data_IF_164727971212
#
_entry.id   IF_164727971212
#
_cell.length_a   1.000
_cell.length_b   1.000
_cell.length_c   1.000
_cell.angle_alpha   90.00
_cell.angle_beta   90.00
_cell.angle_gamma   90.00
#
_symmetry.space_group_name_H-M   'P 1'
#
loop_
_entity.id
_entity.type
_entity.pdbx_description
1 polymer ?
#
# COMPACT_ATOMS: atom_id res chain seq x y z
N UNK A 1 -26.72 8.20 -9.29
CA UNK A 1 -25.32 8.51 -9.16
C UNK A 1 -24.77 9.97 -10.04
N UNK A 2 -24.58 11.13 -9.31
CA UNK A 2 -23.94 12.29 -9.63
C UNK A 2 -22.55 12.46 -10.40
N UNK A 3 -21.99 11.80 -10.58
CA UNK A 3 -21.04 11.93 -11.03
C UNK A 3 -20.73 11.47 -12.11
N UNK A 4 -19.69 11.92 -13.39
CA UNK A 4 -19.40 11.65 -14.50
C UNK A 4 -18.46 11.09 -14.26
N UNK A 5 -17.40 10.56 -13.62
CA UNK A 5 -16.50 9.63 -13.56
C UNK A 5 -16.23 9.05 -11.46
N UNK A 6 -16.21 7.49 -11.51
CA UNK A 6 -15.94 6.90 -10.47
C UNK A 6 -14.41 6.48 -10.57
N UNK A 7 -13.63 7.11 -10.01
CA UNK A 7 -12.01 6.42 -9.42
C UNK A 7 -11.97 5.31 -8.53
N UNK A 8 -11.18 3.66 -8.28
CA UNK A 8 -10.58 3.44 -8.02
C UNK A 8 -9.64 3.27 -7.93
N UNK A 9 -8.67 2.76 -7.26
CA UNK A 9 -7.50 2.03 -6.85
C UNK A 9 -6.82 0.91 -7.78
N UNK A 10 -7.75 -0.08 -7.74
CA UNK A 10 -7.67 -1.47 -8.16
C UNK A 10 -8.90 -2.00 -9.37
N UNK A 11 -8.96 -2.44 -10.00
CA UNK A 11 -9.73 -3.59 -10.48
C UNK A 11 -11.10 -4.22 -9.70
N UNK A 12 -9.91 -4.64 -8.58
CA UNK A 12 -11.28 -5.03 -7.81
C UNK A 12 -11.90 -4.23 -7.02
N UNK A 13 -11.29 -3.18 -6.27
CA UNK A 13 -12.30 -2.03 -5.96
C UNK A 13 -13.43 -1.57 -6.91
N UNK A 14 -13.18 -1.86 -8.32
CA UNK A 14 -14.17 -1.43 -9.56
C UNK A 14 -15.16 -2.08 -9.46
N UNK A 15 -15.26 -3.80 -9.42
CA UNK A 15 -15.76 -4.79 -9.72
C UNK A 15 -16.30 -5.06 -8.67
N UNK A 16 -16.13 -4.89 -6.97
CA UNK A 16 -16.84 -4.60 -5.42
C UNK A 16 -18.03 -3.73 -5.50
N UNK A 17 -17.99 -2.42 -6.05
CA UNK A 17 -18.77 -1.79 -6.21
C UNK A 17 -19.64 -1.54 -7.37
N UNK A 18 -19.23 -1.95 -8.50
CA UNK A 18 -19.87 -2.01 -9.16
C UNK A 18 -21.22 -3.92 -9.14
N UNK A 19 -20.79 -4.52 -8.47
CA UNK A 19 -22.10 -5.95 -7.57
C UNK A 19 -22.49 -5.36 -6.52
N UNK A 20 -22.17 -4.11 -5.73
CA UNK A 20 -23.08 -3.51 -5.12
C UNK A 20 -23.95 -2.81 -5.49
N UNK A 21 -23.29 -2.28 -6.53
CA UNK A 21 -24.92 -1.04 -7.12
C UNK A 21 -25.81 -2.16 -7.30
N UNK A 22 -25.49 -3.26 -8.14
CA UNK A 22 -25.94 -4.22 -8.82
C UNK A 22 -26.69 -4.68 -8.24
N UNK A 23 -26.33 -5.21 -6.62
CA UNK A 23 -27.27 -6.47 -5.46
C UNK A 23 -28.32 -5.04 -4.55
N UNK A 24 -27.68 -3.93 -4.86
CA UNK A 24 -28.45 -3.01 -3.45
C UNK A 24 -29.88 -1.92 -4.49
N UNK A 25 -29.42 -1.51 -5.76
CA UNK A 25 -30.08 -0.72 -6.07
C UNK A 25 -30.88 -1.30 -7.61
N UNK A 26 -30.92 -2.68 -8.14
CA UNK A 26 -31.65 -3.65 -8.65
C UNK A 26 -33.10 -3.36 -8.44
N UNK A 27 -33.37 -3.63 -7.80
CA UNK A 27 -34.87 -3.46 -6.96
C UNK A 27 -35.32 -2.37 -6.67
N UNK A 28 -34.98 -1.34 -7.00
CA UNK A 28 -35.61 0.17 -7.22
C UNK A 28 -35.03 1.02 -8.44
N UNK A 29 -34.37 0.73 -8.74
CA UNK A 29 -33.79 1.70 -9.91
C UNK A 29 -33.23 1.08 -11.39
N UNK A 30 -33.63 1.09 -12.83
CA UNK A 30 -32.88 0.83 -13.93
C UNK A 30 -31.84 1.04 -13.67
N UNK A 31 -31.09 0.18 -13.49
CA UNK A 31 -29.45 -0.02 -13.73
C UNK A 31 -29.17 -0.90 -15.16
N UNK A 32 -28.26 -0.18 -16.06
CA UNK A 32 -27.65 -0.75 -16.80
C UNK A 32 -25.95 -0.83 -17.26
N UNK A 33 -25.44 -1.89 -17.59
CA UNK A 33 -23.88 -1.89 -17.27
C UNK A 33 -23.48 -2.13 -19.16
N UNK A 34 -22.69 -1.42 -19.08
CA UNK A 34 -22.20 -1.64 -20.29
C UNK A 34 -20.31 -1.52 -20.54
N UNK A 35 -19.82 -2.52 -21.12
CA UNK A 35 -18.14 -2.63 -21.06
C UNK A 35 -18.12 -1.45 -22.19
N UNK A 36 -16.60 -0.69 -21.15
CA UNK A 36 -16.27 0.14 -21.89
C UNK A 36 -14.74 -0.68 -21.97
N UNK A 37 -13.81 -0.35 -22.85
CA UNK A 37 -12.35 -0.38 -23.45
C UNK A 37 -11.67 -0.38 -22.37
N UNK A 38 -10.64 -0.59 -22.04
CA UNK A 38 -9.56 -0.19 -21.53
C UNK A 38 -9.78 -0.28 -19.42
N UNK A 39 -9.93 -1.57 -18.81
CA UNK A 39 -10.38 -1.29 -17.47
C UNK A 39 -11.47 -0.48 -16.80
N UNK A 40 -12.62 -0.06 -17.55
CA UNK A 40 -12.97 1.12 -17.34
C UNK A 40 -14.84 0.30 -17.57
N UNK A 41 -15.96 0.56 -16.98
CA UNK A 41 -17.40 0.38 -16.69
C UNK A 41 -18.19 1.24 -16.92
N UNK A 42 -19.26 1.46 -17.81
CA UNK A 42 -19.94 2.38 -17.93
C UNK A 42 -21.21 1.96 -17.46
N UNK A 43 -21.56 2.78 -16.52
CA UNK A 43 -22.73 2.53 -15.52
C UNK A 43 -23.92 3.45 -16.12
N UNK A 44 -25.32 3.42 -16.17
CA UNK A 44 -26.47 3.69 -16.90
C UNK A 44 -27.33 3.89 -15.47
N UNK A 45 -27.88 4.70 -14.39
CA UNK A 45 -28.74 4.87 -13.48
C UNK A 45 -29.99 5.80 -13.81
N UNK A 46 -30.88 5.20 -14.16
CA UNK A 46 -32.16 6.67 -14.60
C UNK A 46 -31.79 7.31 -15.57
N UNK A 47 -31.19 6.76 -16.20
CA UNK A 47 -30.66 7.42 -17.67
C UNK A 47 -29.63 8.23 -17.67
N UNK A 48 -28.67 8.60 -16.59
CA UNK A 48 -27.73 9.04 -16.72
C UNK A 48 -26.55 7.99 -16.92
N UNK A 49 -25.45 8.51 -17.30
CA UNK A 49 -24.13 7.57 -17.52
C UNK A 49 -22.94 7.93 -16.66
N UNK A 50 -22.48 7.01 -16.08
CA UNK A 50 -21.36 7.26 -14.58
C UNK A 50 -20.16 6.26 -15.30
N UNK A 51 -18.92 6.85 -15.71
CA UNK A 51 -18.01 5.97 -16.10
C UNK A 51 -17.08 5.63 -14.57
N UNK A 52 -17.04 4.44 -14.84
CA UNK A 52 -16.29 3.92 -13.41
C UNK A 52 -14.69 3.09 -13.71
N UNK A 53 -13.89 3.31 -13.34
CA UNK A 53 -12.46 2.75 -13.28
C UNK A 53 -11.64 2.69 -12.81
N UNK A 54 -10.24 1.91 -12.49
CA UNK A 54 -9.43 1.93 -11.74
C UNK A 54 -8.22 2.56 -12.27
N UNK A 55 -7.79 3.55 -11.18
CA UNK A 55 -6.95 4.40 -11.93
C UNK A 55 -5.85 4.38 -10.25
N UNK A 56 -5.12 3.38 -10.59
CA UNK A 56 -3.83 3.15 -9.44
C UNK A 56 -2.97 4.74 -9.22
N UNK A 57 -3.04 5.20 -8.51
CA UNK A 57 -2.41 6.47 -8.00
C UNK A 57 -0.58 6.06 -8.00
N UNK A 58 -0.25 6.71 -8.39
CA UNK A 58 1.56 6.72 -8.64
C UNK A 58 2.73 8.11 -7.58
N UNK A 59 3.91 7.84 -7.73
CA UNK A 59 4.19 8.78 -7.06
C UNK A 59 5.27 9.35 -8.33
N UNK A 60 6.38 10.40 -8.02
CA UNK A 60 7.54 10.99 -9.10
C UNK A 60 8.35 10.30 -8.42
N UNK A 61 8.65 8.94 -9.13
CA UNK A 61 10.11 8.17 -8.84
C UNK A 61 11.25 8.95 -8.96
N UNK A 62 11.70 9.21 -10.04
CA UNK A 62 13.21 10.01 -10.50
C UNK A 62 13.13 11.27 -9.20
N UNK A 63 11.92 12.06 -8.93
CA UNK A 63 12.30 12.81 -8.03
C UNK A 63 12.32 12.62 -6.86
N UNK A 64 11.57 11.68 -6.39
CA UNK A 64 11.60 10.92 -5.16
C UNK A 64 13.34 10.23 -4.65
N UNK A 65 13.90 10.01 -5.42
CA UNK A 65 15.32 9.03 -5.45
C UNK A 65 16.11 10.12 -5.60
N UNK A 66 15.72 11.25 -6.57
CA UNK A 66 16.79 12.61 -6.33
C UNK A 66 16.85 13.34 -4.53
N UNK A 67 15.44 13.23 -3.93
CA UNK A 67 15.57 13.32 -2.74
C UNK A 67 16.00 12.94 -1.81
N UNK A 68 15.96 11.21 -1.92
CA UNK A 68 16.35 10.72 -0.95
C UNK A 68 17.98 10.50 -1.17
N UNK A 69 18.50 10.85 -2.35
CA UNK A 69 20.18 10.77 -2.18
C UNK A 69 20.46 12.01 -1.39
N UNK A 70 19.63 13.46 -1.94
CA UNK A 70 20.39 14.44 -1.04
C UNK A 70 19.91 14.45 0.25
N UNK A 71 18.98 13.75 1.06
CA UNK A 71 18.70 13.80 2.31
C UNK A 71 19.37 12.64 3.20
N UNK A 72 20.24 11.46 2.59
CA UNK A 72 21.06 10.53 3.07
C UNK A 72 21.74 11.59 3.76
N UNK A 73 22.37 11.98 3.33
CA UNK A 73 23.61 13.37 4.20
C UNK A 73 22.92 14.03 5.33
N UNK A 74 21.69 14.11 5.39
CA UNK A 74 21.24 15.06 6.21
C UNK A 74 21.62 14.97 7.68
N UNK A 75 21.31 15.67 8.71
CA UNK A 75 21.75 16.03 10.66
C UNK A 75 21.24 14.94 10.83
N UNK A 76 19.45 14.72 10.85
CA UNK A 76 18.67 13.61 11.43
C UNK A 76 19.23 12.26 10.91
N UNK A 77 19.15 12.21 9.51
CA UNK A 77 19.80 10.28 8.94
C UNK A 77 21.37 10.37 9.55
N UNK A 78 22.40 10.97 8.99
CA UNK A 78 23.63 10.75 10.07
C UNK A 78 23.50 10.34 11.08
N UNK A 79 22.55 10.71 12.22
CA UNK A 79 22.96 10.67 13.74
C UNK A 79 21.64 9.71 13.62
N UNK A 80 20.97 9.07 13.01
CA UNK A 80 20.00 8.02 13.13
C UNK A 80 21.18 6.68 12.62
N UNK A 81 21.58 6.96 11.61
CA UNK A 81 23.18 5.61 10.89
C UNK A 81 24.30 5.56 12.14
N UNK A 82 24.87 6.91 12.69
CA UNK A 82 25.57 6.42 13.82
C UNK A 82 25.52 6.45 15.11
N UNK A 83 24.06 6.21 15.20
CA UNK A 83 23.18 5.39 16.51
C UNK A 83 22.86 4.11 16.04
N UNK A 84 22.57 3.33 14.59
CA UNK A 84 22.62 2.24 14.61
C UNK A 84 23.51 1.51 14.75
N UNK A 85 24.91 2.30 14.53
CA UNK A 85 26.44 1.89 14.97
C UNK A 85 26.86 0.29 13.96
N UNK A 86 26.02 0.34 12.90
CA UNK A 86 26.27 -0.74 11.97
C UNK A 86 25.33 -1.70 11.93
N UNK A 87 24.54 -1.59 12.84
CA UNK A 87 23.10 -2.95 13.34
C UNK A 87 22.03 -2.08 11.34
N UNK A 88 21.37 -3.28 10.92
CA UNK A 88 20.64 -3.15 10.22
C UNK A 88 19.00 -2.52 10.40
N UNK A 89 18.67 -1.65 9.61
CA UNK A 89 17.67 -0.81 10.23
C UNK A 89 16.36 -1.69 9.27
N UNK A 90 14.94 -2.10 9.69
CA UNK A 90 14.04 -1.91 9.36
C UNK A 90 13.14 -0.80 9.58
N UNK A 91 12.06 -0.36 9.05
CA UNK A 91 11.29 1.23 8.91
C UNK A 91 10.19 0.30 8.26
N UNK A 92 9.11 0.87 9.34
CA UNK A 92 7.95 1.14 8.71
C UNK A 92 7.50 2.31 9.58
N UNK A 93 6.61 2.98 8.34
CA UNK A 93 5.82 4.28 8.52
C UNK A 93 4.26 4.46 7.77
N UNK A 94 3.95 4.74 8.95
CA UNK A 94 2.09 4.65 8.69
C UNK A 94 1.49 5.85 9.56
N UNK A 95 0.47 6.37 9.19
CA UNK A 95 -0.66 7.19 9.85
C UNK A 95 -0.84 5.92 10.98
N UNK A 96 -1.62 6.38 12.00
CA UNK A 96 -2.42 5.33 13.44
C UNK A 96 -3.50 5.44 13.08
N UNK A 97 -3.96 4.15 12.57
CA UNK A 97 -4.66 3.47 11.42
C UNK A 97 -4.73 1.88 12.03
N UNK A 98 -5.98 1.31 12.25
CA UNK A 98 -6.08 0.04 12.55
C UNK A 98 -5.95 -0.62 11.46
N UNK A 99 -6.29 -0.37 10.27
CA UNK A 99 -6.37 -1.04 9.04
C UNK A 99 -4.70 -0.88 8.45
N UNK A 100 -3.68 -0.21 8.87
CA UNK A 100 -1.74 -0.38 8.73
C UNK A 100 -1.45 -1.70 9.36
N UNK A 101 -2.22 -2.12 10.35
CA UNK A 101 -1.59 -3.39 11.33
C UNK A 101 -0.60 -3.33 11.63
N UNK A 102 -0.50 -2.66 12.42
CA UNK A 102 0.64 -1.97 12.85
C UNK A 102 1.02 -2.86 14.79
N UNK A 103 -0.12 -3.44 15.10
CA UNK A 103 0.15 -4.55 16.29
C UNK A 103 0.17 -5.74 15.70
N UNK A 104 -0.44 -6.27 14.44
CA UNK A 104 0.40 -7.29 14.13
C UNK A 104 1.62 -7.33 13.08
N UNK A 105 2.23 -6.33 12.99
CA UNK A 105 3.54 -6.24 12.81
C UNK A 105 4.05 -5.97 14.15
N UNK A 106 4.21 -5.83 14.95
CA UNK A 106 5.12 -5.93 16.23
C UNK A 106 4.69 -7.37 16.81
N UNK A 107 3.79 -7.74 16.76
CA UNK A 107 3.42 -9.45 17.15
C UNK A 107 5.13 -10.32 16.11
N UNK A 108 4.36 -9.78 15.15
CA UNK A 108 5.20 -10.68 13.86
C UNK A 108 6.56 -10.10 14.42
N UNK A 109 7.47 -8.90 14.53
CA UNK A 109 8.98 -8.97 14.72
C UNK A 109 8.81 -9.66 16.10
N UNK A 110 8.12 -9.39 17.38
CA UNK A 110 8.53 -10.36 18.68
C UNK A 110 8.41 -11.82 18.34
N UNK A 111 7.93 -12.48 17.46
CA UNK A 111 8.10 -13.87 16.63
C UNK A 111 9.24 -13.73 16.65
N UNK A 112 9.72 -13.04 15.74
CA UNK A 112 11.19 -12.81 14.19
C UNK A 112 12.19 -13.16 15.50
N UNK A 113 12.40 -12.12 17.15
CA UNK A 113 13.44 -12.11 17.67
C UNK A 113 13.38 -13.60 18.64
N UNK A 114 12.29 -13.61 18.76
CA UNK A 114 11.97 -15.56 19.65
C UNK A 114 12.86 -15.86 18.73
N UNK A 115 12.54 -16.35 17.65
CA UNK A 115 13.18 -17.35 16.96
C UNK A 115 14.18 -17.70 16.02
N UNK A 116 14.54 -15.90 16.19
CA UNK A 116 16.14 -15.88 15.16
C UNK A 116 17.22 -15.12 16.29
N UNK A 117 17.68 -15.87 17.02
CA UNK A 117 18.55 -14.49 18.50
C UNK A 117 19.75 -14.42 17.76
N UNK A 118 20.37 -15.09 16.64
CA UNK A 118 21.42 -14.65 15.58
C UNK A 118 21.63 -12.92 15.20
N UNK A 119 20.16 -12.64 15.32
CA UNK A 119 19.85 -11.14 14.84
C UNK A 119 19.52 -10.60 16.48
N UNK A 120 19.40 -10.94 17.57
CA UNK A 120 19.54 -10.07 18.75
C UNK A 120 20.50 -8.98 18.88
N UNK A 121 20.74 -7.97 18.99
CA UNK A 121 21.78 -6.48 18.78
C UNK A 121 22.02 -5.97 17.56
N UNK A 122 21.55 -6.67 16.89
CA UNK A 122 22.00 -6.77 15.12
C UNK A 122 21.42 -6.13 14.30
N UNK A 123 19.78 -5.59 14.82
CA UNK A 123 18.86 -4.85 13.90
C UNK A 123 18.36 -3.75 14.85
N UNK A 124 17.40 -2.86 13.87
CA UNK A 124 16.83 -2.29 14.85
C UNK A 124 15.20 -1.69 14.25
N UNK A 125 14.21 -2.11 14.59
CA UNK A 125 13.26 -1.19 13.72
C UNK A 125 12.73 0.23 14.02
N UNK A 126 12.75 0.68 13.02
CA UNK A 126 12.41 2.16 13.70
C UNK A 126 10.86 1.94 12.66
N UNK A 127 9.36 2.29 13.85
CA UNK A 127 8.38 2.73 13.66
C UNK A 127 7.54 3.95 13.44
N UNK A 128 7.71 4.78 12.49
CA UNK A 128 6.85 6.13 12.73
C UNK A 128 5.78 5.86 12.43
N UNK A 129 4.76 6.83 13.26
CA UNK A 129 3.71 6.74 13.67
C UNK A 129 2.81 7.90 14.02
N UNK A 130 3.07 8.81 13.10
CA UNK A 130 2.21 9.78 13.45
C UNK A 130 0.91 9.80 13.96
N UNK A 131 0.44 10.87 15.29
CA UNK A 131 -1.31 10.59 15.31
C UNK A 131 -1.87 11.55 14.59
N UNK A 132 -2.77 11.62 13.61
CA UNK A 132 -3.42 12.44 12.81
C UNK A 132 -5.05 13.10 13.60
N UNK A 133 -5.37 12.07 14.65
CA UNK A 133 -6.65 12.10 15.17
C UNK A 133 -6.92 11.79 16.52
N UNK A 134 -6.28 12.47 17.38
CA UNK A 134 -5.88 12.00 18.96
C UNK A 134 -7.15 12.68 19.61
N UNK A 135 -8.44 12.92 19.03
CA UNK A 135 -9.71 13.69 19.96
C UNK A 135 -10.70 12.44 19.39
N UNK A 136 -10.26 11.09 18.63
CA UNK A 136 -11.28 9.79 18.60
C UNK A 136 -10.70 8.86 19.86
N UNK A 137 -11.77 8.57 20.82
CA UNK A 137 -11.00 7.00 21.75
C UNK A 137 -10.73 6.26 21.25
N UNK A 138 -10.68 5.55 20.06
CA UNK A 138 -10.36 4.40 19.30
C UNK A 138 -8.92 4.58 18.82
N UNK A 139 -8.46 5.90 18.29
CA UNK A 139 -7.04 5.92 18.24
C UNK A 139 -6.26 6.18 19.18
N UNK A 140 -6.39 6.59 20.22
CA UNK A 140 -6.13 6.53 21.73
C UNK A 140 -5.86 5.48 22.58
N UNK A 141 -6.71 4.62 21.92
CA UNK A 141 -6.91 3.12 22.33
C UNK A 141 -5.24 2.27 21.46
N UNK A 142 -5.70 2.64 20.30
CA UNK A 142 -4.89 1.94 19.42
C UNK A 142 -3.04 2.58 19.35
N UNK A 143 -3.18 3.58 19.78
CA UNK A 143 -1.88 4.44 20.30
C UNK A 143 -1.20 3.50 21.39
N UNK A 144 -2.10 3.70 22.75
CA UNK A 144 -1.92 2.94 24.04
C UNK A 144 -1.39 1.38 23.79
N UNK A 145 -1.78 0.68 22.91
CA UNK A 145 -1.65 -0.60 22.82
C UNK A 145 -0.28 -1.01 22.08
N UNK A 146 0.05 0.17 20.73
CA UNK A 146 1.75 0.03 20.54
C UNK A 146 2.18 0.62 21.05
N UNK A 147 2.11 1.72 22.00
CA UNK A 147 3.10 1.99 22.55
C UNK A 147 3.43 0.61 23.48
N UNK A 148 2.74 0.13 24.58
CA UNK A 148 2.50 -1.10 25.33
C UNK A 148 3.15 -2.33 24.61
N UNK A 149 2.73 -2.57 23.15
CA UNK A 149 3.51 -3.70 22.58
C UNK A 149 5.20 -4.01 22.74
N UNK A 150 5.13 -2.23 21.90
CA UNK A 150 6.57 -1.60 21.91
C UNK A 150 7.32 -1.44 22.94
N UNK A 151 6.80 -1.26 23.88
CA UNK A 151 7.67 -1.48 25.68
C UNK A 151 7.91 -2.99 25.93
N UNK A 152 6.90 -3.50 26.06
CA UNK A 152 6.83 -5.31 26.07
C UNK A 152 8.07 -5.58 25.51
N UNK A 153 8.27 -5.48 24.07
CA UNK A 153 9.16 -6.06 23.67
C UNK A 153 10.71 -5.57 23.66
N UNK A 154 10.89 -3.94 23.88
CA UNK A 154 11.94 -3.92 24.40
C UNK A 154 12.20 -3.84 25.58
N UNK A 155 11.87 -4.31 26.77
CA UNK A 155 12.04 -4.78 28.01
C UNK A 155 12.55 -6.51 27.76
N UNK A 156 11.78 -7.17 26.71
CA UNK A 156 11.80 -8.38 26.67
C UNK A 156 13.47 -8.96 26.12
N UNK A 157 13.89 -7.70 25.30
CA UNK A 157 14.99 -8.20 24.30
C UNK A 157 16.22 -7.22 24.35
N UNK A 158 15.69 -6.22 24.82
CA UNK A 158 16.69 -4.57 24.77
C UNK A 158 17.88 -4.65 25.57
N UNK A 159 18.98 -4.53 25.30
CA UNK A 159 19.70 -4.28 26.48
C UNK A 159 20.46 -3.05 26.33
N UNK A 160 21.16 -2.53 27.39
CA UNK A 160 21.61 -1.25 28.00
C UNK A 160 22.10 -0.11 26.62
N UNK A 161 22.71 -0.98 25.66
CA UNK A 161 23.31 -0.51 24.53
C UNK A 161 22.90 -0.83 23.06
N UNK A 162 21.31 -1.39 23.45
CA UNK A 162 20.53 -1.58 22.61
C UNK A 162 18.79 -1.59 22.28
N UNK A 163 18.27 -1.06 21.86
CA UNK A 163 16.66 -0.82 21.66
C UNK A 163 16.08 -1.66 20.19
N UNK A 164 15.47 -2.78 20.53
CA UNK A 164 14.60 -3.49 19.28
C UNK A 164 14.03 -2.72 18.42
N UNK A 165 13.28 -1.83 18.95
CA UNK A 165 12.34 -1.08 18.71
C UNK A 165 11.93 0.42 19.17
N UNK A 166 12.50 1.29 18.12
CA UNK A 166 12.07 2.80 17.85
C UNK A 166 10.58 3.28 17.45
N UNK A 167 10.04 3.72 18.38
CA UNK A 167 8.68 3.82 18.26
C UNK A 167 8.72 5.58 18.29
N UNK A 168 8.29 6.19 17.26
CA UNK A 168 8.19 7.40 16.79
C UNK A 168 7.01 7.98 16.55
N UNK A 169 6.40 8.93 17.44
CA UNK A 169 4.99 9.32 16.84
C UNK A 169 5.30 10.65 16.72
N UNK A 170 5.76 11.34 15.58
CA UNK A 170 6.04 12.36 14.77
C UNK A 170 5.95 12.33 13.23
N UNK A 171 5.61 14.19 13.08
CA UNK A 171 5.19 13.62 11.71
C UNK A 171 6.92 13.88 11.29
N UNK A 172 7.19 13.50 9.60
CA UNK A 172 8.54 13.94 9.10
C UNK A 172 8.51 14.49 7.91
N UNK A 173 9.31 15.64 7.70
CA UNK A 173 8.94 16.12 6.45
C UNK A 173 9.46 14.79 5.04
N UNK A 174 8.86 15.03 3.90
CA UNK A 174 9.05 14.01 2.77
C UNK A 174 10.32 13.90 2.57
N UNK A 175 11.16 14.73 3.09
CA UNK A 175 12.56 14.80 2.62
C UNK A 175 13.16 14.16 3.50
N UNK A 176 13.16 14.09 4.83
CA UNK A 176 13.57 13.37 5.80
C UNK A 176 13.20 11.85 5.44
N UNK A 177 11.83 11.51 5.46
CA UNK A 177 11.32 10.16 5.01
C UNK A 177 12.61 9.56 4.16
N UNK A 178 12.04 10.17 3.23
CA UNK A 178 13.06 9.87 1.67
C UNK A 178 14.39 9.61 2.16
N UNK A 179 14.97 9.99 3.19
CA UNK A 179 16.33 9.72 3.38
C UNK A 179 16.45 8.57 4.03
N UNK A 180 15.45 8.35 5.36
CA UNK A 180 15.41 7.10 6.07
C UNK A 180 15.10 6.01 5.27
N UNK A 181 13.88 6.11 4.67
CA UNK A 181 13.94 5.08 3.34
C UNK A 181 15.16 4.56 2.81
N UNK A 182 16.08 5.21 2.08
CA UNK A 182 17.28 5.22 1.64
C UNK A 182 18.29 4.54 2.53
N UNK A 183 18.17 4.32 3.79
CA UNK A 183 19.10 4.06 4.74
C UNK A 183 18.74 2.71 5.26
N UNK A 184 17.31 2.39 4.85
CA UNK A 184 16.84 1.22 5.74
C UNK A 184 16.89 -0.13 4.87
N UNK A 185 17.70 -1.48 5.35
CA UNK A 185 17.98 -2.57 5.06
C UNK A 185 16.49 -3.35 4.34
N UNK A 186 15.45 -3.19 5.53
CA UNK A 186 13.53 -3.71 5.46
C UNK A 186 12.71 -2.80 5.44
N UNK A 187 12.41 -2.90 3.96
CA UNK A 187 10.78 -1.73 4.08
C UNK A 187 10.21 -2.73 4.42
N UNK A 188 9.04 -2.68 5.83
CA UNK A 188 8.10 -3.48 6.23
C UNK A 188 6.79 -2.66 6.11
N UNK A 189 6.22 -3.38 5.41
CA UNK A 189 4.87 -2.43 4.76
C UNK A 189 3.61 -3.65 4.41
N UNK A 190 2.90 -3.11 5.96
CA UNK A 190 1.98 -4.60 6.50
C UNK A 190 0.78 -4.13 6.72
N UNK A 191 -0.32 -3.59 5.95
CA UNK A 191 -1.29 -2.85 6.24
C UNK A 191 -2.51 -4.51 6.15
N UNK A 192 -3.53 -4.17 6.77
CA UNK A 192 -4.49 -5.35 6.86
C UNK A 192 -5.23 -5.04 5.49
N UNK A 193 -5.81 -3.56 5.24
CA UNK A 193 -6.41 -3.03 3.91
C UNK A 193 -5.62 -1.96 3.64
N UNK A 194 -5.51 -1.85 2.46
CA UNK A 194 -4.94 -0.68 1.59
C UNK A 194 -5.02 -0.41 0.48
N UNK A 195 -6.00 1.03 -0.06
CA UNK A 195 -6.32 0.63 -1.72
C UNK A 195 -4.90 0.91 -2.48
N UNK A 196 -4.13 1.31 -2.01
CA UNK A 196 -2.69 1.28 -3.01
C UNK A 196 -1.45 1.06 -2.27
N UNK A 197 -1.16 1.96 -1.27
CA UNK A 197 -0.16 2.30 -0.16
C UNK A 197 1.29 2.94 -1.08
N UNK A 198 1.09 4.55 -0.98
CA UNK A 198 2.68 5.28 -1.45
C UNK A 198 3.57 4.35 -0.75
N UNK A 199 3.57 4.77 0.52
CA UNK A 199 4.91 4.17 0.96
C UNK A 199 5.32 3.07 0.56
N UNK A 200 4.79 2.10 0.26
CA UNK A 200 5.48 0.99 -0.23
C UNK A 200 6.29 1.29 -1.94
N UNK A 201 6.04 2.19 -2.92
CA UNK A 201 6.31 3.21 -3.76
C UNK A 201 7.76 3.54 -3.84
N UNK A 202 7.37 4.33 -2.45
CA UNK A 202 8.46 5.37 -1.99
C UNK A 202 9.40 5.07 -0.95
N UNK A 203 9.36 4.18 -0.81
CA UNK A 203 10.46 3.07 -0.44
C UNK A 203 11.51 2.29 -1.16
N UNK A 204 10.50 1.90 -2.55
CA UNK A 204 11.45 1.26 -3.98
C UNK A 204 12.07 2.52 -4.26
N UNK A 205 11.56 3.95 -4.34
CA UNK A 205 11.74 4.75 -5.08
C UNK A 205 13.19 5.87 -4.69
N UNK A 206 13.41 5.18 -3.46
CA UNK A 206 13.98 5.98 -2.24
C UNK A 206 15.36 5.22 -2.38
N UNK A 207 15.59 3.72 -2.59
CA UNK A 207 16.55 2.95 -2.36
C UNK A 207 18.15 3.30 -3.43
N UNK A 208 19.25 2.74 -2.83
CA UNK A 208 20.79 2.52 -3.90
C UNK A 208 20.15 1.37 -4.54
N UNK A 209 20.16 1.71 -5.97
CA UNK A 209 20.44 0.77 -6.88
C UNK A 209 21.27 -0.06 -6.74
N UNK A 210 22.77 0.18 -6.43
CA UNK A 210 24.03 -0.01 -5.94
C UNK A 210 23.35 -1.44 -4.77
N UNK A 211 23.57 -1.14 -3.78
CA UNK A 211 22.89 -1.95 -2.33
C UNK A 211 21.26 -1.51 -1.79
N UNK A 212 20.63 -1.97 -2.37
CA UNK A 212 18.63 -1.98 -2.21
C UNK A 212 18.55 -2.66 -0.90
N UNK A 213 17.44 -2.01 0.00
CA UNK A 213 17.01 -2.94 1.10
C UNK A 213 15.85 -3.53 0.16
N UNK A 214 15.10 -4.54 1.02
CA UNK A 214 14.30 -5.53 0.39
C UNK A 214 12.74 -5.16 1.11
N UNK A 215 11.91 -4.94 0.29
CA UNK A 215 10.53 -4.67 0.31
C UNK A 215 8.90 -5.53 1.26
N UNK A 216 9.25 -5.63 2.21
CA UNK A 216 8.27 -6.70 2.55
C UNK A 216 6.28 -5.95 2.66
N UNK A 217 5.69 -6.25 1.82
CA UNK A 217 4.73 -5.90 1.62
C UNK A 217 2.76 -7.07 1.75
N UNK A 218 2.61 -6.40 2.32
CA UNK A 218 0.86 -7.09 2.50
C UNK A 218 0.29 -7.55 1.22
N UNK A 219 -0.14 -8.63 0.75
CA UNK A 219 -0.99 -9.12 -0.08
C UNK A 219 -2.10 -8.19 -0.41
N UNK A 220 -2.64 -7.40 0.84
CA UNK A 220 -3.83 -6.70 0.96
C UNK A 220 -3.50 -5.29 0.53
N UNK A 221 -2.71 -4.74 0.57
CA UNK A 221 -2.42 -3.43 -0.56
C UNK A 221 -2.43 -3.37 -1.93
N UNK A 222 -3.60 -2.11 -2.45
CA UNK A 222 -3.21 -2.36 -4.04
C UNK A 222 -1.89 -2.29 -5.03
N UNK A 223 -1.19 -1.63 -4.24
CA UNK A 223 0.61 -1.99 -4.95
C UNK A 223 0.96 -3.39 -5.18
N UNK A 224 0.28 -4.46 -4.18
CA UNK A 224 1.07 -5.69 -4.02
C UNK A 224 0.42 -6.12 -5.47
N UNK A 225 -0.57 -5.73 -6.25
CA UNK A 225 -0.73 -6.59 -7.84
C UNK A 225 0.32 -6.16 -8.61
N UNK A 226 1.42 -4.89 -8.83
CA UNK A 226 2.22 -4.21 -9.86
C UNK A 226 3.59 -5.10 -8.91
N UNK A 227 3.34 -5.16 -7.56
CA UNK A 227 4.88 -5.45 -6.54
C UNK A 227 5.05 -6.95 -6.28
N UNK A 228 4.66 -7.66 -7.22
CA UNK A 228 5.38 -9.10 -7.19
C UNK A 228 6.49 -9.82 -6.48
N UNK A 229 7.14 -8.69 -7.24
CA UNK A 229 8.51 -8.85 -6.91
C UNK A 229 8.98 -8.67 -5.47
N UNK A 230 8.18 -7.94 -4.68
CA UNK A 230 8.51 -7.69 -3.43
C UNK A 230 8.30 -9.06 -2.72
N UNK A 231 8.68 -9.38 -1.32
CA UNK A 231 8.15 -10.39 -0.51
C UNK A 231 6.65 -10.17 0.41
N UNK A 232 5.69 -10.72 -0.52
CA UNK A 232 4.54 -10.83 -0.21
C UNK A 232 4.21 -11.71 0.79
N UNK A 233 3.46 -10.76 1.78
CA UNK A 233 3.24 -11.77 3.01
C UNK A 233 1.05 -11.12 3.03
N UNK A 234 0.66 -12.51 4.10
CA UNK A 234 -0.40 -11.73 5.00
C UNK A 234 -0.34 -11.16 6.19
N UNK A 235 -0.65 -10.55 6.73
CA UNK A 235 -0.43 -9.57 7.67
C UNK A 235 -1.03 -10.29 8.77
N UNK A 236 -1.71 -10.99 8.61
CA UNK A 236 -2.80 -11.82 9.94
C UNK A 236 -2.00 -13.10 9.86
N UNK A 237 -1.09 -13.43 9.44
CA UNK A 237 -0.11 -14.18 9.88
C UNK A 237 1.23 -13.98 10.29
N UNK A 238 1.23 -13.57 11.29
CA UNK A 238 2.88 -13.25 12.11
C UNK A 238 3.82 -13.91 11.76
N UNK A 239 3.58 -15.45 11.43
CA UNK A 239 4.76 -16.45 11.64
C UNK A 239 5.30 -16.36 9.51
N UNK A 240 4.85 -15.71 9.13
CA UNK A 240 4.94 -15.62 8.14
C UNK A 240 5.66 -14.29 7.46
N UNK A 241 5.14 -13.26 8.35
CA UNK A 241 5.95 -11.81 8.65
C UNK A 241 6.93 -12.14 8.87
N UNK A 242 7.58 -12.50 9.93
CA UNK A 242 8.75 -13.04 10.87
C UNK A 242 9.55 -13.50 9.74
N UNK A 243 9.05 -14.85 8.93
CA UNK A 243 9.72 -15.79 8.11
C UNK A 243 10.51 -14.59 7.13
N UNK A 244 9.56 -13.88 6.44
CA UNK A 244 10.02 -12.69 5.26
C UNK A 244 11.12 -11.38 6.05
N UNK A 245 10.78 -11.58 7.00
CA UNK A 245 11.75 -10.87 7.60
C UNK A 245 13.19 -11.29 7.81
N UNK A 246 13.33 -12.53 8.31
CA UNK A 246 14.23 -13.31 8.41
C UNK A 246 15.40 -13.39 6.94
N UNK A 247 14.10 -13.81 5.82
CA UNK A 247 14.76 -13.70 4.28
C UNK A 247 14.96 -12.92 3.71
N UNK A 248 14.38 -11.46 4.31
CA UNK A 248 15.06 -10.39 3.82
C UNK A 248 16.37 -9.59 4.29
N UNK A 249 16.50 -10.46 5.36
CA UNK A 249 17.94 -9.68 5.96
C UNK A 249 19.17 -10.60 5.85
N UNK A 250 18.37 -12.04 4.91
CA UNK A 250 20.12 -13.00 4.35
C UNK A 250 20.11 -12.62 2.81
N UNK A 251 19.28 -12.22 2.45
CA UNK A 251 18.97 -12.06 0.95
C UNK A 251 20.57 -11.53 0.41
N UNK A 252 20.70 -12.25 -0.62
CA UNK A 252 21.50 -11.73 -1.32
C UNK A 252 21.94 -10.35 -1.81
N UNK A 253 22.97 -9.58 -2.28
CA UNK A 253 22.98 -8.33 -2.70
C UNK A 253 22.65 -8.51 -4.57
N UNK A 254 22.62 -9.44 -5.53
CA UNK A 254 22.41 -9.66 -6.96
C UNK A 254 20.95 -9.91 -6.70
N UNK A 255 20.16 -10.80 -6.01
CA UNK A 255 18.61 -10.67 -5.47
C UNK A 255 17.77 -9.53 -4.94
N UNK A 256 18.76 -8.74 -4.34
CA UNK A 256 18.04 -7.30 -3.97
C UNK A 256 18.50 -6.62 -5.08
N UNK A 257 19.58 -6.37 -6.11
CA UNK A 257 19.45 -5.64 -7.01
C UNK A 257 18.29 -6.10 -7.87
N UNK A 258 18.09 -7.28 -8.14
CA UNK A 258 16.89 -8.03 -9.65
C UNK A 258 15.84 -7.31 -8.96
N UNK A 259 15.48 -7.49 -7.28
CA UNK A 259 13.53 -7.23 -7.11
C UNK A 259 13.72 -5.59 -7.23
N UNK A 260 15.13 -5.32 -6.76
CA UNK A 260 14.82 -3.61 -6.95
C UNK A 260 14.75 -2.84 -8.20
N UNK A 261 14.96 -2.94 -9.18
CA UNK A 261 15.17 -2.94 -10.35
C UNK A 261 13.92 -3.18 -11.12
N UNK A 262 12.89 -4.72 -11.25
CA UNK A 262 11.81 -5.16 -11.65
C UNK A 262 10.76 -4.13 -10.45
N UNK A 263 10.87 -4.21 -9.47
CA UNK A 263 10.03 -3.12 -9.06
C UNK A 263 10.13 -1.74 -9.00
N UNK A 264 11.37 -0.87 -9.31
CA UNK A 264 11.24 0.60 -9.31
C UNK A 264 10.85 0.81 -10.79
N UNK A 265 11.42 -0.32 -11.96
CA UNK A 265 10.58 -0.06 -13.11
C UNK A 265 9.00 -0.22 -13.37
N UNK A 266 8.39 -0.76 -12.41
CA UNK A 266 6.71 -0.89 -11.76
C UNK A 266 6.29 0.13 -11.36
N UNK A 267 7.24 1.13 -10.28
CA UNK A 267 7.27 2.51 -10.27
C UNK A 267 7.12 3.55 -10.95
N UNK A 268 8.05 3.43 -11.80
CA UNK A 268 8.47 4.38 -13.26
C UNK A 268 7.40 4.55 -14.10
N UNK A 269 6.72 3.11 -14.34
CA UNK A 269 5.93 2.76 -15.40
C UNK A 269 4.10 3.39 -15.08
N UNK A 270 3.80 3.14 -13.66
CA UNK A 270 3.02 3.79 -13.00
C UNK A 270 2.81 5.26 -12.41
N UNK A 271 3.26 5.88 -13.03
CA UNK A 271 3.64 7.32 -12.39
C UNK A 271 2.71 8.20 -12.24
N UNK A 272 2.83 9.46 -10.85
CA UNK A 272 1.41 10.11 -10.91
C UNK A 272 1.25 10.88 -12.19
N UNK A 273 1.86 11.22 -12.66
CA UNK A 273 1.86 11.61 -14.33
C UNK A 273 0.76 10.80 -15.49
N UNK A 274 1.11 9.32 -15.57
CA UNK A 274 0.46 9.00 -15.75
C UNK A 274 -1.01 8.77 -14.92
N UNK A 275 -0.81 8.47 -14.12
CA UNK A 275 -2.03 8.37 -13.06
C UNK A 275 -3.26 9.60 -13.36
N UNK A 276 -2.16 10.88 -13.29
CA UNK A 276 -3.26 12.09 -14.22
C UNK A 276 -3.59 11.76 -15.42
N UNK A 277 -3.01 12.09 -16.72
CA UNK A 277 -3.60 11.61 -17.88
C UNK A 277 -4.66 10.71 -18.03
N UNK A 278 -4.52 9.53 -17.54
CA UNK A 278 -5.27 8.38 -17.21
C UNK A 278 -7.00 9.12 -16.23
N UNK A 279 -6.79 9.85 -15.89
CA UNK A 279 -8.17 10.33 -15.31
C UNK A 279 -8.59 11.75 -15.79
N UNK A 280 -7.51 12.62 -15.92
CA UNK A 280 -8.27 13.55 -16.81
C UNK A 280 -8.84 12.93 -18.20
N UNK A 281 -8.29 12.12 -18.88
CA UNK A 281 -8.86 11.23 -20.59
C UNK A 281 -10.13 10.66 -20.02
N UNK A 282 -10.15 10.23 -19.21
CA UNK A 282 -12.04 9.54 -18.84
C UNK A 282 -12.87 10.36 -18.24
N UNK A 283 -12.02 11.79 -17.69
CA UNK A 283 -12.96 12.89 -16.85
C UNK A 283 -13.59 13.50 -18.52
N UNK A 284 -12.96 14.01 -19.73
CA UNK A 284 -13.17 14.43 -20.91
C UNK A 284 -14.14 13.20 -21.36
N UNK A 285 -14.19 12.01 -21.31
CA UNK A 285 -14.85 10.76 -22.05
C UNK A 285 -16.32 10.46 -21.46
N UNK A 286 -16.43 10.84 -19.99
CA UNK A 286 -17.20 11.14 -19.15
C UNK A 286 -18.08 12.30 -19.44
N UNK A 287 -17.72 13.46 -19.65
CA UNK A 287 -18.57 14.59 -20.10
C UNK A 287 -19.57 14.52 -21.56
N UNK A 288 -18.55 13.88 -22.65
CA UNK A 288 -18.78 13.40 -24.18
C UNK A 288 -20.30 12.77 -24.56
N UNK A 289 -20.69 12.22 -23.45
CA UNK A 289 -21.62 11.10 -23.07
C UNK A 289 -22.98 11.62 -22.99
N UNK A 290 -22.26 12.84 -22.13
CA UNK A 290 -23.69 13.56 -21.87
C UNK A 290 -24.11 14.69 -23.33
N UNK A 291 -23.01 15.17 -24.38
CA UNK A 291 -23.50 15.89 -25.33
C UNK A 291 -24.04 14.99 -26.39
N UNK A 292 -24.11 13.78 -26.25
CA UNK A 292 -24.62 13.15 -27.62
C UNK A 292 -25.86 12.27 -27.09
N UNK A 293 -26.88 12.73 -26.13
CA UNK A 293 -28.03 12.35 -25.55
C UNK A 293 -29.11 12.68 -26.16
N UNK A 294 -28.87 14.01 -27.05
CA UNK A 294 -30.18 14.21 -27.99
C UNK A 294 -30.61 13.80 -29.09
N UNK A 295 -29.98 12.82 -29.54
CA UNK A 295 -30.63 11.67 -30.61
C UNK A 295 -29.95 9.77 -30.34
N UNK A 296 -30.88 8.96 -29.85
CA UNK A 296 -31.29 7.73 -30.32
C UNK A 296 -31.79 7.12 -29.30
N UNK A 297 -32.84 7.19 -29.50
CA UNK A 297 -33.71 5.63 -28.73
C UNK A 297 -33.86 4.57 -29.29
N UNK A 298 -32.92 3.33 -28.88
CA UNK A 298 -33.61 2.10 -29.26
C UNK A 298 -32.04 1.27 -29.41
N UNK A 299 -31.76 0.83 -28.47
CA UNK A 299 -30.83 -1.07 -28.58
C UNK A 299 -31.15 -1.63 -27.70
N UNK A 300 -31.38 -2.87 -27.70
CA UNK A 300 -31.71 -4.22 -26.55
C UNK A 300 -30.41 -4.19 -25.97
N UNK A 301 -30.66 -4.63 -24.46
CA UNK A 301 -29.46 -4.74 -23.32
C UNK A 301 -29.03 -6.03 -24.10
N UNK A 302 -27.80 -5.73 -23.55
CA UNK A 302 -26.55 -7.19 -23.75
C UNK A 302 -27.00 -8.06 -22.83
N UNK A 303 -26.51 -9.14 -23.09
CA UNK A 303 -26.80 -10.21 -22.01
C UNK A 303 -25.88 -10.31 -21.19
N UNK A 304 -25.89 -10.73 -19.82
CA UNK A 304 -25.00 -10.17 -18.68
C UNK A 304 -24.06 -11.71 -18.70
N UNK A 305 -24.30 -12.52 -19.43
CA UNK A 305 -23.05 -13.88 -19.92
C UNK A 305 -21.98 -13.41 -20.76
N UNK A 306 -22.09 -12.28 -21.69
CA UNK A 306 -21.05 -11.59 -22.43
C UNK A 306 -20.08 -10.91 -21.95
N UNK A 307 -20.30 -10.81 -20.62
CA UNK A 307 -19.72 -9.76 -19.81
C UNK A 307 -18.47 -10.79 -18.97
N UNK A 308 -17.25 -10.66 -19.14
CA UNK A 308 -16.15 -12.04 -18.68
C UNK A 308 -16.25 -11.04 -16.92
N UNK A 309 -17.77 -10.58 -16.36
CA UNK A 309 -17.67 -10.92 -15.06
C UNK A 309 -18.03 -12.44 -14.60
N UNK A 310 -17.02 -13.24 -14.11
CA UNK A 310 -17.36 -14.48 -13.76
C UNK A 310 -17.74 -14.31 -12.37
N UNK A 311 -19.35 -14.26 -12.18
CA UNK A 311 -19.59 -14.60 -10.95
C UNK A 311 -19.24 -16.07 -10.75
N UNK A 312 -18.17 -15.89 -9.49
CA UNK A 312 -18.00 -17.43 -8.70
C UNK A 312 -19.54 -17.89 -7.77
N UNK A 313 -19.86 -18.72 -8.15
CA UNK A 313 -20.97 -19.31 -7.53
C UNK A 313 -20.68 -19.26 -5.89
N UNK A 314 -21.47 -18.71 -4.54
CA UNK A 314 -21.25 -18.72 -3.71
C UNK A 314 -20.54 -20.04 -2.90
N UNK A 315 -19.66 -19.86 -2.20
CA UNK A 315 -18.81 -20.57 -1.41
C UNK A 315 -19.82 -20.55 -0.75
N UNK A 316 -20.71 -21.67 -0.28
CA UNK A 316 -21.27 -22.16 1.22
C UNK A 316 -20.20 -21.56 2.27
N UNK A 317 -20.38 -20.80 3.30
CA UNK A 317 -19.93 -20.58 4.14
C UNK A 317 -20.14 -21.96 5.45
N UNK A 318 -20.12 -23.22 5.55
CA UNK A 318 -20.48 -24.13 6.29
C UNK A 318 -19.58 -23.61 7.85
N UNK A 319 -20.98 -23.62 8.47
CA UNK A 319 -19.99 -23.35 10.15
C UNK A 319 -19.06 -23.63 11.10
#
# INVERSE_FOLDING_TARGET
MQYDVVGFQTDGDVQNFVRYLISECNQTQKIRVFEAADRHVTLEVNGRKTLIGSFPVGIEPRAFARLARRNEGSPLVKNLVASLGGRNLVIGVDRLDYSKGLIQRLDAFDIFLANHNEWLGKLTYLQITPTNRAEIPEYSELQQALESAAGRINGKYGEVSWTPIRYVNRVYSRSVLAGLYRTARVGLVTPLRDGMNLVAKEYVAAQDPDDPGVLILSRFAGAAIDFRRALLVNPYDAESVASALAQALVMPLEERRARHEALYAKVCEYDVNRWQREFLTALRRGREHESFQSDSSNGEPPNLDTIGVRIAPNAEIEN
#
